data_IF_494159282598
#
_entry.id   IF_494159282598
#
_cell.length_a   1.000
_cell.length_b   1.000
_cell.length_c   1.000
_cell.angle_alpha   90.00
_cell.angle_beta   90.00
_cell.angle_gamma   90.00
#
_symmetry.space_group_name_H-M   'P 1'
#
loop_
_entity.id
_entity.type
_entity.pdbx_description
1 polymer ?
#
# COMPACT_ATOMS: atom_id res chain seq x y z
N UNK A 1 0.12 2.67 -18.61
CA UNK A 1 0.04 2.44 -17.29
C UNK A 1 0.55 3.74 -16.50
N UNK A 2 -0.41 3.70 -15.56
CA UNK A 2 -0.11 5.63 -14.83
C UNK A 2 0.14 4.98 -13.52
N UNK A 3 0.79 5.50 -12.74
CA UNK A 3 1.98 5.29 -11.57
C UNK A 3 1.11 6.51 -10.92
N UNK A 4 0.55 5.72 -9.79
CA UNK A 4 0.30 6.96 -8.54
C UNK A 4 0.97 6.81 -6.78
N UNK A 5 1.18 8.33 -6.74
CA UNK A 5 2.10 7.75 -5.35
C UNK A 5 1.29 8.21 -4.74
N UNK A 6 1.27 7.64 -3.45
CA UNK A 6 -0.54 8.16 -2.53
C UNK A 6 0.62 8.68 -1.40
N UNK A 7 0.29 9.95 -0.89
CA UNK A 7 0.95 10.54 0.39
C UNK A 7 -0.03 11.16 0.93
N UNK A 8 -0.58 11.94 0.31
CA UNK A 8 -1.95 12.78 0.61
C UNK A 8 -3.54 12.65 0.45
N UNK A 9 -4.22 13.18 0.68
CA UNK A 9 -5.70 13.37 0.06
C UNK A 9 -5.79 13.77 -0.83
N UNK A 10 -4.96 14.94 -1.27
CA UNK A 10 -4.93 15.05 -2.61
C UNK A 10 -4.33 14.29 -3.82
N UNK A 11 -3.44 13.17 -3.73
CA UNK A 11 -3.09 12.23 -4.27
C UNK A 11 -3.91 11.48 -4.43
N UNK A 12 -4.88 11.23 -3.65
CA UNK A 12 -5.76 10.23 -3.78
C UNK A 12 -7.12 10.79 -4.77
N UNK A 13 -7.32 12.31 -4.16
CA UNK A 13 -7.74 12.85 -5.63
C UNK A 13 -8.03 12.89 -6.95
N UNK A 14 -6.35 12.65 -7.08
CA UNK A 14 -5.80 13.02 -8.40
C UNK A 14 -6.30 11.50 -9.05
N UNK A 15 -6.46 10.60 -8.38
CA UNK A 15 -6.87 9.60 -9.17
C UNK A 15 -8.50 9.32 -10.37
N UNK A 16 -8.20 8.97 -11.25
CA UNK A 16 -9.77 9.25 -12.25
C UNK A 16 -10.27 8.36 -11.34
N UNK A 17 -11.87 8.68 -10.94
CA UNK A 17 -13.56 8.82 -10.62
C UNK A 17 -13.60 7.37 -10.69
N UNK A 18 -13.75 6.88 -11.84
CA UNK A 18 -13.71 5.41 -12.42
C UNK A 18 -12.63 4.14 -11.87
N UNK A 19 -11.95 4.74 -11.64
CA UNK A 19 -10.28 3.92 -11.00
C UNK A 19 -10.30 3.71 -9.60
N UNK A 20 -11.16 4.65 -8.89
CA UNK A 20 -10.60 4.97 -7.02
C UNK A 20 -11.16 3.68 -6.75
N UNK A 21 -12.11 2.60 -7.02
CA UNK A 21 -12.52 1.34 -6.97
C UNK A 21 -11.19 0.24 -7.03
N UNK A 22 -11.00 0.14 -8.17
CA UNK A 22 -9.59 -0.95 -7.91
C UNK A 22 -8.04 -0.39 -7.43
N UNK A 23 -7.99 1.03 -7.39
CA UNK A 23 -6.65 1.37 -6.16
C UNK A 23 -7.23 0.78 -4.99
N UNK A 24 -8.36 1.18 -4.56
CA UNK A 24 -9.03 0.89 -2.95
C UNK A 24 -8.77 -0.52 -2.72
N UNK A 25 -9.02 -1.20 -3.73
CA UNK A 25 -9.29 -2.57 -3.44
C UNK A 25 -8.06 -3.57 -2.93
N UNK A 26 -6.63 -2.79 -4.17
CA UNK A 26 -5.36 -3.48 -4.01
C UNK A 26 -4.84 -2.81 -3.04
N UNK A 27 -4.76 -1.67 -2.17
CA UNK A 27 -4.73 -1.15 -1.42
C UNK A 27 -4.91 -1.88 -0.39
N UNK A 28 -6.81 -2.29 -0.25
CA UNK A 28 -7.04 -3.29 0.77
C UNK A 28 -6.05 -4.87 0.90
N UNK A 29 -6.09 -5.00 0.10
CA UNK A 29 -5.19 -6.32 0.04
C UNK A 29 -3.58 -6.09 0.35
N UNK A 30 -2.94 -5.64 0.17
CA UNK A 30 -2.01 -4.50 0.31
C UNK A 30 -1.81 -4.62 2.42
N UNK A 31 -2.85 -4.09 2.71
CA UNK A 31 -3.32 -3.64 4.12
C UNK A 31 -3.12 -5.06 4.85
N UNK A 32 -4.30 -6.30 4.32
CA UNK A 32 -4.43 -7.18 4.70
C UNK A 32 -2.99 -8.75 4.51
N UNK A 33 -1.95 -8.13 3.73
CA UNK A 33 -0.51 -8.69 3.50
C UNK A 33 0.56 -8.17 5.33
N UNK A 34 0.16 -6.69 4.87
CA UNK A 34 1.12 -5.90 6.18
C UNK A 34 0.68 -6.38 7.33
N UNK A 35 -0.89 -6.95 7.62
CA UNK A 35 -1.00 -7.16 9.19
C UNK A 35 -0.20 -8.58 9.06
N UNK A 36 -0.77 -9.38 8.77
CA UNK A 36 -0.70 -10.48 8.32
C UNK A 36 1.41 -11.03 8.88
N UNK A 37 2.13 -9.80 7.85
CA UNK A 37 3.75 -10.06 7.87
C UNK A 37 4.15 -9.39 9.34
N UNK A 38 3.23 -8.55 10.14
CA UNK A 38 3.49 -7.87 11.54
C UNK A 38 3.42 -8.75 12.51
N UNK A 39 2.40 -9.79 12.22
CA UNK A 39 1.99 -11.09 13.39
C UNK A 39 3.07 -11.84 13.61
N UNK A 40 3.55 -12.17 12.20
CA UNK A 40 4.30 -12.90 11.63
C UNK A 40 5.82 -12.66 12.58
N UNK A 41 6.00 -11.11 12.49
CA UNK A 41 7.57 -10.78 12.99
C UNK A 41 7.36 -10.21 13.91
N UNK A 42 6.38 -10.47 14.88
CA UNK A 42 5.59 -9.33 16.54
C UNK A 42 6.16 -8.16 15.99
N UNK A 43 6.17 -7.68 15.40
CA UNK A 43 6.26 -6.04 15.02
C UNK A 43 4.69 -5.35 15.58
N UNK A 44 4.45 -4.30 16.40
CA UNK A 44 3.93 -3.16 17.10
C UNK A 44 2.99 -3.01 16.07
N UNK A 45 1.58 -3.18 16.02
CA UNK A 45 1.35 -2.43 15.09
C UNK A 45 0.78 -0.39 15.24
N UNK A 46 1.00 -0.66 16.85
CA UNK A 46 0.75 0.89 17.46
C UNK A 46 1.94 1.55 17.16
N UNK A 47 3.42 1.63 16.46
CA UNK A 47 4.38 1.91 16.41
C UNK A 47 4.30 2.20 14.73
N UNK A 48 3.53 1.30 14.12
CA UNK A 48 3.36 1.39 12.36
C UNK A 48 3.03 3.07 12.18
N UNK A 49 3.85 3.65 11.29
CA UNK A 49 3.04 4.82 10.30
C UNK A 49 3.38 4.36 8.85
N UNK A 50 2.09 4.69 8.48
CA UNK A 50 2.10 4.49 6.99
C UNK A 50 2.43 6.00 6.61
N UNK A 51 3.20 5.57 5.26
CA UNK A 51 4.10 7.00 5.26
C UNK A 51 3.29 7.07 3.50
N UNK A 52 3.49 5.89 2.72
CA UNK A 52 3.35 6.25 1.04
C UNK A 52 3.00 4.53 0.57
N UNK A 53 1.79 4.92 -0.21
CA UNK A 53 1.33 3.77 -1.19
C UNK A 53 1.61 4.31 -2.61
N UNK A 54 1.83 3.28 -3.19
CA UNK A 54 2.66 3.23 -5.19
C UNK A 54 1.30 2.03 -5.55
N UNK A 55 0.27 3.00 -6.38
CA UNK A 55 -0.43 1.89 -7.23
C UNK A 55 -0.28 2.31 -8.54
N UNK A 56 -0.50 1.21 -9.40
CA UNK A 56 -0.03 1.02 -10.74
C UNK A 56 -0.89 0.68 -11.77
N UNK A 57 -2.14 1.55 -12.25
CA UNK A 57 -3.24 1.38 -13.27
C UNK A 57 -2.36 0.39 -14.33
N UNK A 58 -2.10 -0.65 -14.11
CA UNK A 58 -1.59 -1.87 -15.14
C UNK A 58 -3.17 -2.71 -15.50
N UNK A 59 -4.07 -2.64 -14.24
CA UNK A 59 -5.00 -3.71 -14.53
C UNK A 59 -4.32 -5.24 -13.78
N UNK A 60 -3.09 -4.94 -13.26
CA UNK A 60 -2.35 -6.45 -12.88
C UNK A 60 -2.66 -5.44 -11.20
N UNK A 61 -2.80 -6.91 -10.57
CA UNK A 61 -2.41 -6.41 -9.20
C UNK A 61 -1.22 -6.32 -8.46
N UNK A 62 -0.38 -5.42 -8.88
CA UNK A 62 1.25 -5.48 -8.29
C UNK A 62 1.31 -3.89 -7.46
N UNK A 63 1.48 -4.31 -6.39
CA UNK A 63 1.03 -3.00 -5.36
C UNK A 63 2.92 -3.09 -4.88
N UNK A 64 3.48 -1.64 -4.12
CA UNK A 64 4.28 -1.80 -3.33
C UNK A 64 3.64 -0.44 -2.58
N UNK A 65 3.53 -1.14 -1.02
CA UNK A 65 3.35 -0.06 0.30
C UNK A 65 4.49 -0.03 1.07
N UNK A 66 4.63 1.51 1.42
CA UNK A 66 5.95 1.12 2.71
C UNK A 66 5.06 2.03 3.96
N UNK A 67 5.42 0.87 5.01
CA UNK A 67 5.50 1.38 6.25
C UNK A 67 6.47 1.79 7.15
N UNK A 68 6.84 2.99 7.88
CA UNK A 68 7.55 3.42 8.85
C UNK A 68 7.92 2.73 9.93
N UNK A 69 8.73 2.26 11.04
CA UNK A 69 8.08 2.17 12.39
C UNK A 69 8.84 3.07 13.30
N UNK A 70 8.75 3.52 14.27
CA UNK A 70 9.19 4.30 15.65
C UNK A 70 10.27 4.02 15.95
N UNK A 71 10.97 2.83 15.97
CA UNK A 71 11.82 2.04 16.04
C UNK A 71 13.45 2.48 14.41
N UNK A 72 12.94 3.22 13.89
CA UNK A 72 13.79 3.44 12.51
C UNK A 72 14.02 2.31 11.26
N UNK A 73 13.29 1.27 11.40
CA UNK A 73 13.21 0.07 10.45
C UNK A 73 11.88 0.76 9.39
N UNK A 74 11.95 -0.13 8.59
CA UNK A 74 10.89 0.34 7.06
C UNK A 74 10.61 -0.90 6.76
N UNK A 75 9.19 -1.45 6.82
CA UNK A 75 8.87 -2.44 6.02
C UNK A 75 8.49 -2.14 4.83
N UNK A 76 8.41 -2.71 3.63
CA UNK A 76 8.36 -2.57 2.61
C UNK A 76 7.56 -3.97 2.23
N UNK A 77 6.69 -3.47 1.46
CA UNK A 77 5.46 -4.97 1.02
C UNK A 77 5.24 -4.61 -0.39
N UNK A 78 5.35 -5.43 -1.80
CA UNK A 78 5.40 -6.13 -2.38
C UNK A 78 4.39 -6.68 -2.71
N UNK A 79 3.41 -6.66 -3.13
CA UNK A 79 2.60 -7.77 -4.02
C UNK A 79 2.64 -7.55 -5.47
N UNK A 80 3.08 -8.83 -6.15
CA UNK A 80 3.22 -9.19 -7.24
C UNK A 80 2.12 -10.42 -7.71
N UNK A 81 0.69 -10.08 -8.13
CA UNK A 81 0.32 -11.34 -8.40
C UNK A 81 0.20 -11.27 -9.19
N UNK A 82 0.43 -12.09 -9.97
CA UNK A 82 0.87 -13.14 -10.71
C UNK A 82 -0.31 -13.97 -11.44
N UNK A 83 -1.27 -13.63 -11.81
CA UNK A 83 -2.54 -14.32 -11.98
C UNK A 83 -1.99 -15.38 -13.27
#
# INVERSE_FOLDING_TARGET
>A
MTEYKIESLKDLLGIPVDRIDDCLDELKDGLKLMHVQMEAFEIPVADAVFDSFTWQDDGAKNMTSNAHFSCGGVAQIKVDRND
#
